data_IF_229743606683
#
_entry.id   IF_229743606683
#
_cell.length_a   1.000
_cell.length_b   1.000
_cell.length_c   1.000
_cell.angle_alpha   90.00
_cell.angle_beta   90.00
_cell.angle_gamma   90.00
#
_symmetry.space_group_name_H-M   'P 1'
#
loop_
_entity.id
_entity.type
_entity.pdbx_description
1 polymer ?
#
# COMPACT_ATOMS: atom_id res chain seq x y z
N UNK A 1 -6.99 -0.26 50.04
CA UNK A 1 -8.60 -0.39 49.60
C UNK A 1 -7.95 0.83 48.60
N UNK A 2 -9.07 1.15 48.34
CA UNK A 2 -8.79 2.37 47.08
C UNK A 2 -7.82 2.22 46.40
N UNK A 3 -6.34 2.29 46.73
CA UNK A 3 -5.48 2.64 45.84
C UNK A 3 -5.15 1.47 44.41
N UNK A 4 -5.81 0.28 44.91
CA UNK A 4 -5.76 -0.82 44.23
C UNK A 4 -6.33 -0.10 42.90
N UNK A 5 -7.55 -0.44 42.77
CA UNK A 5 -7.88 0.40 41.54
C UNK A 5 -7.26 0.98 40.86
N UNK A 6 -7.14 1.89 41.43
CA UNK A 6 -6.33 2.34 40.20
C UNK A 6 -5.28 2.37 39.60
N UNK A 7 -4.70 1.22 40.08
CA UNK A 7 -3.45 0.56 38.75
C UNK A 7 -4.12 0.02 37.71
N UNK A 8 -5.55 -0.51 37.61
CA UNK A 8 -5.82 -0.64 36.65
C UNK A 8 -5.63 -0.20 35.90
N UNK A 9 -6.76 1.02 35.45
CA UNK A 9 -6.14 1.83 34.40
C UNK A 9 -5.36 1.95 33.40
N UNK A 10 -4.25 1.84 33.99
CA UNK A 10 -2.96 1.85 33.00
C UNK A 10 -2.82 0.74 32.33
N UNK A 11 -3.06 -0.44 31.92
CA UNK A 11 -2.51 -1.05 31.07
C UNK A 11 -3.55 -0.88 29.94
N UNK A 12 -4.76 -0.21 30.43
CA UNK A 12 -5.12 0.19 29.13
C UNK A 12 -4.87 0.84 28.42
N UNK A 13 -3.66 1.81 28.67
CA UNK A 13 -2.94 2.49 27.87
C UNK A 13 -2.56 1.64 26.48
N UNK A 14 -1.88 0.51 26.81
CA UNK A 14 -1.03 0.01 26.31
C UNK A 14 -1.56 -0.22 24.60
N UNK A 15 -2.63 -0.97 24.84
CA UNK A 15 -3.16 -1.10 23.68
C UNK A 15 -3.31 0.05 23.01
N UNK A 16 -3.49 0.96 22.55
CA UNK A 16 -3.39 1.84 21.88
C UNK A 16 -2.10 1.69 21.44
N UNK A 17 -0.98 1.21 21.61
CA UNK A 17 0.45 1.13 20.40
C UNK A 17 -0.14 0.44 19.53
N UNK A 18 -1.15 -0.68 19.85
CA UNK A 18 -0.78 -1.61 18.69
C UNK A 18 -2.13 -0.90 17.64
N UNK A 19 -2.57 -0.05 17.89
CA UNK A 19 -3.09 0.49 17.00
C UNK A 19 -2.27 1.41 15.37
N UNK A 20 -1.20 1.43 16.10
CA UNK A 20 -0.03 2.62 15.32
C UNK A 20 0.28 1.75 14.60
N UNK A 21 0.30 -0.06 14.21
CA UNK A 21 0.83 -0.65 13.56
C UNK A 21 0.92 -0.46 12.06
N UNK A 22 -0.75 -0.37 11.67
CA UNK A 22 -1.00 -0.61 10.87
C UNK A 22 -1.21 0.96 9.81
N UNK A 23 -0.74 1.38 8.67
CA UNK A 23 -0.14 2.55 8.23
C UNK A 23 -0.68 2.75 6.69
N UNK A 24 -1.60 3.09 6.06
CA UNK A 24 -1.46 3.08 5.06
C UNK A 24 -0.96 4.56 3.98
N UNK A 25 -0.28 4.04 3.00
CA UNK A 25 0.52 4.59 2.40
C UNK A 25 -0.05 4.86 0.74
N UNK A 26 0.73 5.83 0.53
CA UNK A 26 -0.01 6.27 -1.38
C UNK A 26 1.32 5.87 -2.13
N UNK A 27 1.54 5.56 -3.18
CA UNK A 27 2.57 5.31 -4.20
C UNK A 27 2.14 5.69 -5.10
N UNK A 28 2.98 6.59 -6.20
CA UNK A 28 2.93 6.70 -7.48
C UNK A 28 3.95 6.07 -7.99
N UNK A 29 4.02 4.88 -9.31
CA UNK A 29 4.48 4.37 -9.70
C UNK A 29 4.40 5.13 -11.26
N UNK A 30 5.45 4.84 -11.86
CA UNK A 30 5.53 5.16 -13.49
C UNK A 30 5.87 4.02 -13.83
N UNK A 31 4.99 3.45 -14.66
CA UNK A 31 4.45 1.99 -15.13
C UNK A 31 5.24 2.15 -16.94
N UNK A 32 5.84 1.77 -17.52
CA UNK A 32 6.11 1.29 -19.06
C UNK A 32 5.77 0.13 -19.20
N UNK A 33 5.76 0.23 -20.63
CA UNK A 33 5.15 -0.75 -21.47
C UNK A 33 3.44 -0.76 -21.82
N UNK A 34 2.45 0.00 -20.87
CA UNK A 34 1.54 0.01 -21.25
C UNK A 34 0.99 0.70 -22.51
N UNK A 35 1.28 -0.05 -24.31
CA UNK A 35 1.19 0.37 -25.18
C UNK A 35 -0.46 -0.40 -25.54
N UNK A 36 -1.20 -1.06 -24.75
CA UNK A 36 -2.53 -1.64 -25.45
C UNK A 36 -3.88 -0.89 -24.41
N UNK A 37 -4.82 -0.67 -24.97
CA UNK A 37 -6.30 -0.25 -24.33
C UNK A 37 -6.11 -1.82 -23.02
N UNK A 38 -6.12 -2.50 -22.81
CA UNK A 38 -6.25 -3.59 -21.86
C UNK A 38 -5.22 -3.54 -20.76
N UNK A 39 -3.95 -2.67 -21.66
CA UNK A 39 -2.43 -3.13 -20.34
C UNK A 39 -2.85 -2.30 -19.10
N UNK A 40 -3.37 -1.12 -19.27
CA UNK A 40 -3.82 -0.63 -17.67
C UNK A 40 -4.47 -1.74 -16.34
N UNK A 41 -5.46 -2.63 -17.24
CA UNK A 41 -6.45 -3.19 -16.52
C UNK A 41 -5.84 -4.43 -16.49
N UNK A 42 -4.48 -4.82 -16.54
CA UNK A 42 -3.62 -5.89 -16.23
C UNK A 42 -2.67 -5.35 -15.24
N UNK A 43 -2.45 -4.07 -15.33
CA UNK A 43 -1.19 -3.59 -14.29
C UNK A 43 -2.12 -3.63 -13.11
N UNK A 44 -3.70 -2.74 -12.97
CA UNK A 44 -4.75 -2.88 -11.72
C UNK A 44 -4.67 -3.96 -10.84
N UNK A 45 -4.89 -5.46 -11.80
CA UNK A 45 -5.28 -5.85 -11.24
C UNK A 45 -4.16 -6.99 -10.63
N UNK A 46 -3.13 -7.09 -11.42
CA UNK A 46 -1.15 -7.26 -10.99
C UNK A 46 -1.28 -6.72 -9.45
N UNK A 47 -1.27 -5.33 -9.18
CA UNK A 47 -2.00 -4.92 -8.31
C UNK A 47 -2.50 -4.75 -6.95
N UNK A 48 -3.78 -5.12 -7.48
CA UNK A 48 -4.84 -5.42 -6.40
C UNK A 48 -4.35 -7.15 -5.88
N UNK A 49 -3.66 -7.95 -6.49
CA UNK A 49 -3.70 -9.29 -6.02
C UNK A 49 -2.77 -9.14 -4.96
N UNK A 50 -1.69 -7.93 -5.00
CA UNK A 50 -0.69 -8.24 -3.80
C UNK A 50 -1.59 -8.20 -2.49
N UNK A 51 -1.27 -8.93 -1.50
CA UNK A 51 -1.78 -8.96 -0.26
C UNK A 51 -1.53 -7.44 0.28
N UNK A 52 -2.12 -6.76 0.96
CA UNK A 52 -2.07 -5.17 1.62
C UNK A 52 -2.18 -4.40 0.59
N UNK A 53 -2.61 -4.38 -0.41
CA UNK A 53 -3.01 -3.43 -1.07
C UNK A 53 -4.64 -3.14 -1.35
N UNK A 54 -4.75 -1.88 -0.99
CA UNK A 54 -6.18 -1.57 -0.69
C UNK A 54 -6.80 -1.05 -1.95
N UNK A 55 -5.79 -0.58 -2.95
CA UNK A 55 -6.68 0.04 -4.12
C UNK A 55 -5.59 -0.08 -4.85
N UNK A 56 -5.54 0.29 -6.50
CA UNK A 56 -4.70 0.55 -7.52
C UNK A 56 -5.32 1.64 -8.61
N UNK A 57 -5.05 2.66 -8.65
CA UNK A 57 -5.73 3.26 -10.24
C UNK A 57 -4.72 3.42 -11.08
N UNK A 58 -4.74 3.27 -12.07
CA UNK A 58 -4.02 3.03 -12.68
C UNK A 58 -4.53 4.01 -14.62
N UNK A 59 -3.77 5.00 -14.62
CA UNK A 59 -3.59 5.79 -15.88
C UNK A 59 -3.29 4.97 -16.97
N UNK A 60 -3.57 5.45 -18.43
CA UNK A 60 -2.86 4.70 -19.43
C UNK A 60 -2.02 6.21 -20.09
N UNK A 61 -3.46 6.94 -20.18
CA UNK A 61 -2.49 8.05 -20.59
C UNK A 61 -1.03 8.86 -20.12
N UNK A 62 -1.42 8.21 -18.56
CA UNK A 62 0.20 8.81 -17.82
C UNK A 62 0.99 7.73 -17.63
N UNK A 63 0.70 6.65 -17.90
CA UNK A 63 1.23 5.40 -17.89
C UNK A 63 1.95 5.25 -16.46
N UNK A 64 0.71 5.72 -15.47
CA UNK A 64 1.34 6.02 -13.54
C UNK A 64 0.15 4.79 -13.04
N UNK A 65 0.62 4.43 -12.05
CA UNK A 65 -0.56 3.83 -11.26
C UNK A 65 -0.13 4.58 -9.83
N UNK A 66 -1.38 4.53 -9.14
CA UNK A 66 -1.20 5.38 -8.02
C UNK A 66 -1.55 4.20 -6.91
N UNK A 67 -1.36 3.89 -6.25
CA UNK A 67 -1.51 2.93 -5.07
C UNK A 67 -1.91 3.27 -3.31
N UNK A 68 -2.81 2.52 -3.06
CA UNK A 68 -2.85 2.20 -1.71
C UNK A 68 -2.51 1.09 -0.94
N UNK A 69 -1.82 1.24 0.24
CA UNK A 69 -1.48 -0.08 0.38
C UNK A 69 -1.01 -0.10 2.00
N UNK A 70 -0.98 -1.15 2.74
CA UNK A 70 -0.82 -0.97 4.27
C UNK A 70 0.89 -1.80 4.08
N UNK A 71 1.71 -0.62 4.65
CA UNK A 71 3.08 -1.03 4.72
C UNK A 71 3.09 -1.75 5.91
N UNK A 72 2.47 -2.08 6.84
CA UNK A 72 2.59 -3.76 7.33
C UNK A 72 3.06 -4.69 6.69
N UNK A 73 1.90 -4.60 5.90
CA UNK A 73 1.78 -5.66 4.79
C UNK A 73 2.75 -6.29 3.53
N UNK A 74 2.97 -4.80 2.50
CA UNK A 74 3.80 -4.89 1.82
C UNK A 74 4.69 -4.16 1.46
N UNK A 75 5.54 -4.13 0.68
CA UNK A 75 6.31 -2.59 0.42
C UNK A 75 6.45 -2.03 -0.75
N UNK A 76 6.80 -0.84 -0.74
CA UNK A 76 6.83 -0.76 -2.57
C UNK A 76 7.51 -1.59 -3.60
N UNK A 77 8.58 -2.25 -2.85
CA UNK A 77 9.30 -3.38 -3.70
C UNK A 77 8.72 -4.16 -3.90
N UNK A 78 7.98 -4.61 -3.53
CA UNK A 78 6.68 -6.10 -4.21
C UNK A 78 5.67 -5.26 -4.52
N UNK A 79 5.11 -4.36 -5.05
CA UNK A 79 4.65 -4.02 -6.15
C UNK A 79 5.25 -3.36 -7.25
N UNK A 80 6.35 -3.57 -6.99
CA UNK A 80 7.08 -2.99 -8.31
C UNK A 80 7.61 -4.33 -9.05
N UNK A 81 8.01 -5.54 -7.77
CA UNK A 81 7.97 -6.82 -8.61
C UNK A 81 7.10 -7.12 -9.35
N UNK A 82 5.82 -6.89 -8.54
CA UNK A 82 4.34 -7.41 -9.03
C UNK A 82 4.18 -7.39 -10.60
N UNK A 83 4.04 -5.48 -10.60
CA UNK A 83 4.14 -5.30 -12.04
C UNK A 83 5.71 -5.66 -13.20
N UNK A 84 6.44 -5.99 -12.78
CA UNK A 84 7.47 -6.47 -13.18
C UNK A 84 7.43 -7.89 -13.78
N UNK A 85 7.11 -8.79 -12.57
CA UNK A 85 6.08 -10.19 -13.46
C UNK A 85 5.51 -10.39 -14.57
N UNK A 86 4.73 -8.79 -14.34
CA UNK A 86 3.72 -9.03 -15.71
C UNK A 86 4.13 -8.53 -17.41
N UNK A 87 4.97 -8.12 -17.20
CA UNK A 87 6.09 -7.47 -18.03
C UNK A 87 5.81 -5.98 -17.78
N UNK A 88 5.35 -5.59 -16.82
CA UNK A 88 5.18 -3.68 -17.26
C UNK A 88 6.33 -3.26 -15.99
N UNK A 89 7.54 -3.06 -16.08
CA UNK A 89 8.25 -2.83 -15.08
C UNK A 89 8.15 -1.34 -14.51
N UNK A 90 8.05 -0.67 -13.28
CA UNK A 90 7.63 0.39 -12.77
C UNK A 90 8.75 0.65 -11.82
N UNK A 91 8.46 1.96 -11.38
CA UNK A 91 9.64 2.74 -10.69
C UNK A 91 8.91 3.96 -9.89
N UNK A 92 9.50 4.56 -8.96
CA UNK A 92 8.44 5.22 -7.79
C UNK A 92 8.57 6.43 -8.35
N UNK A 93 7.64 7.25 -8.60
CA UNK A 93 7.77 8.64 -9.00
C UNK A 93 7.58 9.62 -7.65
N UNK A 94 6.49 9.44 -7.04
CA UNK A 94 6.18 9.78 -6.28
C UNK A 94 5.23 9.14 -4.92
N UNK A 95 5.30 9.41 -3.31
CA UNK A 95 5.34 8.56 -2.24
C UNK A 95 4.05 9.89 -1.55
N UNK A 96 2.65 9.42 -1.54
CA UNK A 96 2.08 10.40 -0.91
C UNK A 96 2.31 9.30 0.82
N UNK A 97 2.44 10.24 1.71
CA UNK A 97 2.70 9.98 2.74
C UNK A 97 1.21 9.97 3.31
N UNK A 98 0.60 9.14 3.60
CA UNK A 98 -0.86 9.14 4.63
C UNK A 98 -1.00 8.86 5.24
#
# INVERSE_FOLDING_TARGET
MSRILSALGLFVTLLVGVAAAAAERTVTLAVDGMSCASCPYIVRTVLQEVPGVARAEVSYAEEMAVVTFDDAKTTVAALAQATAGARFPSRVIGQGGD
#
